data_IF_884482195938
#
_entry.id   IF_884482195938
#
_cell.length_a   1.000
_cell.length_b   1.000
_cell.length_c   1.000
_cell.angle_alpha   90.00
_cell.angle_beta   90.00
_cell.angle_gamma   90.00
#
_symmetry.space_group_name_H-M   'P 1'
#
loop_
_entity.id
_entity.type
_entity.pdbx_description
1 polymer ?
#
# COMPACT_ATOMS: atom_id res chain seq x y z
N UNK A 1 -52.80 -38.62 19.56
CA UNK A 1 -52.89 -39.43 18.80
C UNK A 1 -51.64 -39.56 18.25
N UNK A 2 -50.94 -40.59 18.67
CA UNK A 2 -49.36 -40.39 17.98
C UNK A 2 -49.83 -41.57 16.20
N UNK A 3 -49.78 -40.88 15.18
CA UNK A 3 -49.85 -41.68 13.74
C UNK A 3 -48.10 -42.70 13.71
N UNK A 4 -48.90 -43.56 13.84
CA UNK A 4 -47.75 -44.43 13.45
C UNK A 4 -46.74 -44.03 12.54
N UNK A 5 -45.87 -43.60 12.56
CA UNK A 5 -44.32 -43.84 11.48
C UNK A 5 -44.69 -44.94 10.77
N UNK A 6 -45.08 -44.98 9.63
CA UNK A 6 -44.82 -46.21 8.86
C UNK A 6 -43.29 -46.00 8.38
N UNK A 7 -42.43 -47.37 8.90
CA UNK A 7 -41.24 -47.16 8.50
C UNK A 7 -41.35 -46.97 6.82
N UNK A 8 -40.76 -45.82 6.30
CA UNK A 8 -40.74 -45.94 4.65
C UNK A 8 -39.35 -46.77 4.27
N UNK A 9 -38.86 -47.49 4.81
CA UNK A 9 -37.53 -48.49 4.73
C UNK A 9 -37.94 -49.76 4.81
N UNK A 10 -39.50 -50.08 5.12
CA UNK A 10 -39.65 -51.66 5.11
C UNK A 10 -39.39 -52.25 4.07
N UNK A 11 -39.15 -53.79 3.88
CA UNK A 11 -38.95 -54.38 2.47
C UNK A 11 -39.69 -54.23 1.31
N UNK A 12 -41.36 -53.75 1.87
CA UNK A 12 -42.51 -53.95 1.20
C UNK A 12 -43.09 -52.17 0.94
N UNK A 13 -42.33 -51.45 1.29
CA UNK A 13 -42.68 -50.28 0.87
C UNK A 13 -42.55 -49.89 -0.39
N UNK A 14 -43.09 -48.71 -1.17
CA UNK A 14 -43.92 -48.44 -2.31
C UNK A 14 -42.18 -47.88 -2.93
N UNK A 15 -41.21 -47.20 -2.29
CA UNK A 15 -40.14 -46.38 -2.52
C UNK A 15 -38.86 -47.60 -2.59
N UNK A 16 -39.24 -48.61 -1.78
CA UNK A 16 -38.02 -49.78 -1.89
C UNK A 16 -38.46 -50.00 -2.98
N UNK A 17 -39.63 -50.79 -3.46
CA UNK A 17 -39.98 -51.26 -4.85
C UNK A 17 -39.64 -50.17 -6.25
N UNK A 18 -39.81 -49.50 -6.00
CA UNK A 18 -39.45 -48.22 -6.92
C UNK A 18 -37.34 -48.51 -6.90
N UNK A 19 -36.97 -47.99 -6.16
CA UNK A 19 -35.20 -48.29 -6.37
C UNK A 19 -34.88 -49.57 -6.84
N UNK A 20 -35.98 -51.02 -6.51
CA UNK A 20 -35.27 -52.36 -6.77
C UNK A 20 -35.93 -52.62 -8.40
N UNK A 21 -36.81 -51.69 -8.98
CA UNK A 21 -37.49 -51.74 -10.25
C UNK A 21 -36.17 -50.14 -11.33
N UNK A 22 -35.89 -48.95 -10.70
CA UNK A 22 -35.08 -48.09 -11.14
C UNK A 22 -33.39 -49.34 -11.32
N UNK A 23 -33.22 -49.69 -10.40
CA UNK A 23 -31.84 -50.85 -10.50
C UNK A 23 -32.25 -51.92 -11.44
N UNK A 24 -32.51 -52.22 -11.41
CA UNK A 24 -33.38 -53.24 -12.63
C UNK A 24 -33.09 -52.84 -13.51
N UNK A 25 -33.79 -51.46 -14.18
CA UNK A 25 -33.52 -50.86 -15.15
C UNK A 25 -32.33 -50.66 -15.56
N UNK A 26 -31.44 -49.86 -14.97
CA UNK A 26 -29.59 -49.73 -15.01
C UNK A 26 -28.86 -50.89 -15.37
N UNK A 27 -29.35 -52.01 -14.17
CA UNK A 27 -28.79 -53.30 -14.59
C UNK A 27 -29.11 -53.49 -16.29
N UNK A 28 -30.10 -53.65 -17.35
CA UNK A 28 -30.52 -54.02 -18.54
C UNK A 28 -29.46 -52.71 -19.30
N UNK A 29 -29.09 -51.80 -18.78
CA UNK A 29 -27.79 -50.94 -19.95
C UNK A 29 -26.49 -51.25 -19.34
N UNK A 30 -26.33 -52.42 -18.98
CA UNK A 30 -25.13 -53.07 -19.10
C UNK A 30 -23.78 -52.75 -18.12
N UNK A 31 -24.13 -51.22 -17.85
CA UNK A 31 -23.15 -51.04 -17.21
C UNK A 31 -23.08 -50.92 -15.27
N UNK A 32 -24.10 -51.12 -14.53
CA UNK A 32 -24.22 -51.34 -13.27
C UNK A 32 -23.85 -52.98 -12.32
N UNK A 33 -23.40 -53.14 -11.61
CA UNK A 33 -23.62 -54.22 -11.15
C UNK A 33 -24.41 -54.05 -9.78
N UNK A 34 -25.92 -54.25 -10.32
CA UNK A 34 -27.07 -53.88 -9.74
C UNK A 34 -27.06 -54.85 -8.81
N UNK A 35 -26.52 -55.85 -8.41
CA UNK A 35 -26.48 -57.31 -7.66
C UNK A 35 -26.20 -56.53 -6.06
N UNK A 36 -25.16 -55.85 -5.63
CA UNK A 36 -24.82 -55.34 -4.91
C UNK A 36 -25.47 -54.04 -3.98
N UNK A 37 -25.99 -53.41 -4.90
CA UNK A 37 -27.13 -52.38 -4.82
C UNK A 37 -28.39 -52.44 -4.30
N UNK A 38 -29.10 -53.61 -4.94
CA UNK A 38 -29.91 -54.33 -4.23
C UNK A 38 -29.75 -54.76 -3.24
N UNK A 39 -29.07 -55.82 -2.72
CA UNK A 39 -28.62 -56.23 -1.50
C UNK A 39 -28.18 -55.31 -0.15
N UNK A 40 -27.71 -54.23 -0.79
CA UNK A 40 -27.13 -53.27 0.49
C UNK A 40 -28.82 -52.23 0.47
N UNK A 41 -29.45 -52.51 -0.64
CA UNK A 41 -30.85 -51.53 0.08
C UNK A 41 -31.59 -52.39 0.79
N UNK A 42 -31.50 -53.55 0.64
CA UNK A 42 -32.49 -54.78 1.47
C UNK A 42 -32.40 -55.00 2.65
N UNK A 43 -30.65 -54.60 2.97
CA UNK A 43 -30.20 -54.80 4.38
C UNK A 43 -30.48 -53.30 4.83
N UNK A 44 -31.24 -52.20 4.65
CA UNK A 44 -31.24 -50.82 5.24
C UNK A 44 -30.50 -49.71 5.17
N UNK A 45 -28.92 -50.27 4.63
CA UNK A 45 -27.58 -49.85 4.97
C UNK A 45 -27.40 -48.34 3.51
N UNK A 46 -27.34 -47.61 3.79
CA UNK A 46 -26.85 -46.22 3.18
C UNK A 46 -25.31 -46.72 2.75
N UNK A 47 -25.65 -46.39 1.31
CA UNK A 47 -24.00 -46.91 0.90
C UNK A 47 -23.29 -45.34 1.70
N UNK A 48 -22.31 -45.39 1.65
CA UNK A 48 -21.21 -44.64 1.69
C UNK A 48 -19.59 -44.75 0.62
N UNK A 49 -19.41 -43.53 0.15
CA UNK A 49 -18.22 -43.96 -0.79
C UNK A 49 -17.19 -44.90 -0.94
N UNK A 50 -16.87 -44.76 0.58
CA UNK A 50 -15.67 -45.56 0.98
C UNK A 50 -16.54 -47.05 0.67
N UNK A 51 -17.35 -47.46 1.00
CA UNK A 51 -18.22 -48.46 1.01
C UNK A 51 -17.66 -49.19 -0.26
N UNK A 52 -18.26 -48.60 -1.35
CA UNK A 52 -18.08 -48.73 -3.05
C UNK A 52 -16.46 -48.83 -2.97
N UNK A 53 -15.48 -47.71 -2.53
CA UNK A 53 -14.46 -47.63 -3.12
C UNK A 53 -13.54 -49.48 -2.71
N UNK A 54 -13.98 -49.58 -1.93
CA UNK A 54 -13.54 -50.58 -1.23
C UNK A 54 -13.80 -52.01 -1.83
N UNK A 55 -15.05 -52.14 -2.10
CA UNK A 55 -15.66 -52.91 -2.76
C UNK A 55 -15.34 -53.26 -4.12
N UNK A 56 -15.54 -52.30 -4.92
CA UNK A 56 -14.96 -52.19 -6.51
C UNK A 56 -13.31 -52.33 -6.33
N UNK A 57 -12.56 -51.80 -5.43
CA UNK A 57 -11.03 -52.51 -5.60
C UNK A 57 -11.06 -53.86 -5.00
N UNK A 58 -11.41 -54.62 -4.06
CA UNK A 58 -11.64 -55.64 -3.97
C UNK A 58 -12.45 -56.90 -5.04
N UNK A 59 -13.64 -56.75 -5.71
CA UNK A 59 -13.84 -56.68 -7.24
C UNK A 59 -12.59 -57.32 -8.40
N UNK A 60 -12.43 -56.54 -8.44
CA UNK A 60 -10.48 -56.50 -9.41
C UNK A 60 -9.41 -56.64 -8.91
N UNK A 61 -9.91 -57.52 -7.75
CA UNK A 61 -8.43 -58.12 -6.91
C UNK A 61 -7.20 -56.95 -6.81
N UNK A 62 -7.15 -55.89 -6.45
CA UNK A 62 -6.33 -54.75 -6.26
C UNK A 62 -6.56 -54.67 -5.08
N UNK A 63 -5.31 -54.42 -4.47
CA UNK A 63 -4.74 -54.22 -3.23
C UNK A 63 -4.68 -52.57 -2.30
N UNK A 64 -4.84 -52.08 -1.44
CA UNK A 64 -4.93 -50.58 -1.41
C UNK A 64 -3.81 -49.83 -1.52
N UNK A 65 -2.84 -50.74 -2.18
CA UNK A 65 -1.41 -50.13 -2.59
C UNK A 65 -1.52 -49.55 -3.87
N UNK A 66 -1.97 -50.89 -4.68
CA UNK A 66 -2.60 -51.06 -6.03
C UNK A 66 -3.43 -49.68 -6.60
N UNK A 67 -4.29 -49.50 -5.70
CA UNK A 67 -5.39 -48.01 -5.62
C UNK A 67 -4.75 -46.82 -5.23
N UNK A 68 -4.00 -47.03 -4.57
CA UNK A 68 -3.29 -45.41 -4.02
C UNK A 68 -2.25 -45.07 -5.23
N UNK A 69 -1.66 -46.27 -5.95
CA UNK A 69 -0.29 -45.93 -6.99
C UNK A 69 -1.51 -45.84 -8.12
N UNK A 70 -2.86 -45.91 -8.49
CA UNK A 70 -3.21 -45.66 -9.47
C UNK A 70 -4.37 -44.09 -9.75
N UNK A 71 -4.27 -43.53 -7.98
CA UNK A 71 -4.77 -42.16 -7.90
C UNK A 71 -3.57 -41.38 -7.45
N UNK A 72 -2.31 -41.55 -7.44
CA UNK A 72 -1.09 -40.61 -7.07
C UNK A 72 -1.37 -40.61 -6.19
N UNK A 73 -2.02 -41.03 -4.91
CA UNK A 73 -2.49 -40.72 -3.30
C UNK A 73 -0.74 -41.48 -2.21
N UNK A 74 -1.18 -41.29 -1.25
CA UNK A 74 -0.95 -42.57 -0.50
C UNK A 74 -1.56 -43.51 0.10
N UNK A 75 -1.32 -44.70 0.33
CA UNK A 75 -2.04 -46.59 0.80
C UNK A 75 -2.83 -45.89 2.08
N UNK A 76 -2.80 -44.99 3.26
CA UNK A 76 -3.00 -43.91 4.34
C UNK A 76 -4.29 -43.71 3.92
N UNK A 77 -3.91 -42.82 2.96
CA UNK A 77 -5.05 -42.19 2.44
C UNK A 77 -6.25 -42.88 1.80
N UNK A 78 -6.21 -44.05 0.70
CA UNK A 78 -7.28 -44.48 0.41
C UNK A 78 -7.79 -45.71 1.53
N UNK A 79 -6.54 -46.04 2.93
CA UNK A 79 -7.58 -46.93 3.70
C UNK A 79 -8.51 -45.81 4.60
N UNK A 80 -8.31 -44.50 4.50
CA UNK A 80 -9.07 -43.21 5.08
C UNK A 80 -10.44 -42.89 4.39
N UNK A 81 -10.47 -43.36 2.78
CA UNK A 81 -11.62 -43.05 2.27
C UNK A 81 -12.18 -44.67 2.41
N UNK A 82 -11.96 -45.90 2.76
CA UNK A 82 -12.38 -47.30 2.62
C UNK A 82 -13.05 -46.64 3.97
N UNK A 83 -12.63 -46.35 4.81
CA UNK A 83 -13.04 -46.53 6.13
C UNK A 83 -13.86 -44.96 6.51
N UNK A 84 -14.31 -44.52 5.65
CA UNK A 84 -15.22 -43.25 5.49
C UNK A 84 -14.84 -42.35 6.78
N UNK A 85 -12.95 -42.03 7.26
CA UNK A 85 -12.62 -41.23 8.34
C UNK A 85 -12.08 -39.74 7.12
N UNK A 86 -11.85 -39.81 6.04
CA UNK A 86 -12.36 -38.67 4.74
C UNK A 86 -12.92 -39.12 3.43
N UNK A 87 -13.03 -38.46 2.99
CA UNK A 87 -13.36 -38.35 1.48
C UNK A 87 -12.79 -37.87 0.50
N UNK A 88 -12.75 -38.78 -0.84
CA UNK A 88 -11.85 -38.12 -1.99
C UNK A 88 -12.07 -36.55 -2.30
N UNK A 89 -11.64 -35.76 -2.82
CA UNK A 89 -12.01 -34.93 -3.32
C UNK A 89 -12.36 -34.87 -4.61
N UNK A 90 -13.29 -33.94 -5.44
CA UNK A 90 -13.93 -34.15 -6.82
C UNK A 90 -12.98 -34.93 -7.72
N UNK A 91 -12.21 -34.61 -8.02
CA UNK A 91 -10.94 -34.73 -9.36
C UNK A 91 -11.44 -36.46 -8.70
N UNK A 92 -10.67 -36.80 -8.09
CA UNK A 92 -10.43 -37.86 -7.46
C UNK A 92 -11.95 -38.61 -7.50
N UNK A 93 -13.56 -38.25 -7.13
CA UNK A 93 -14.53 -38.56 -7.09
C UNK A 93 -14.71 -39.07 -8.93
N UNK A 94 -14.49 -38.03 -10.02
CA UNK A 94 -13.98 -38.07 -11.43
C UNK A 94 -13.53 -39.41 -11.92
N UNK A 95 -12.16 -39.62 -11.18
CA UNK A 95 -11.27 -40.90 -11.64
C UNK A 95 -11.89 -42.26 -11.37
N UNK A 96 -12.64 -42.28 -10.00
CA UNK A 96 -13.32 -43.27 -9.12
C UNK A 96 -14.20 -43.20 -10.27
N UNK A 97 -15.20 -42.83 -10.92
CA UNK A 97 -16.34 -42.95 -11.55
C UNK A 97 -15.48 -43.62 -12.86
N UNK A 98 -14.08 -43.19 -13.42
CA UNK A 98 -14.09 -43.56 -14.63
C UNK A 98 -13.22 -44.83 -14.47
N UNK A 99 -12.93 -45.33 -13.36
CA UNK A 99 -11.19 -46.46 -13.50
C UNK A 99 -12.57 -47.87 -12.68
N UNK A 100 -14.02 -47.33 -12.34
CA UNK A 100 -14.77 -48.89 -11.72
C UNK A 100 -16.15 -48.78 -12.80
N UNK A 101 -16.04 -47.64 -13.90
CA UNK A 101 -17.17 -47.78 -14.79
C UNK A 101 -18.41 -47.63 -13.57
N UNK A 102 -18.65 -46.28 -13.09
CA UNK A 102 -19.66 -45.98 -12.09
C UNK A 102 -20.27 -45.16 -12.36
N UNK A 103 -21.13 -44.36 -12.47
CA UNK A 103 -21.86 -43.17 -12.52
C UNK A 103 -21.63 -42.47 -11.61
N UNK A 104 -20.99 -41.13 -11.45
CA UNK A 104 -20.92 -40.28 -10.63
C UNK A 104 -22.09 -39.99 -9.90
N UNK A 105 -23.16 -40.15 -10.19
CA UNK A 105 -24.54 -39.70 -9.21
C UNK A 105 -24.64 -40.92 -8.51
N UNK A 106 -24.25 -42.25 -8.83
CA UNK A 106 -24.08 -43.81 -7.80
C UNK A 106 -22.89 -43.24 -6.50
N UNK A 107 -21.68 -42.60 -6.92
CA UNK A 107 -20.80 -42.18 -5.85
C UNK A 107 -21.26 -41.17 -5.16
N UNK A 108 -21.86 -39.83 -5.40
CA UNK A 108 -22.50 -38.77 -4.86
C UNK A 108 -23.85 -38.97 -4.38
N UNK A 109 -25.04 -39.66 -4.69
CA UNK A 109 -25.88 -38.86 -3.94
C UNK A 109 -25.94 -40.60 -2.94
N UNK A 110 -25.43 -41.40 -2.77
CA UNK A 110 -25.76 -41.76 -1.86
C UNK A 110 -24.89 -41.27 -0.19
N UNK A 111 -24.23 -40.41 -0.43
CA UNK A 111 -23.32 -39.44 0.61
C UNK A 111 -23.66 -38.29 0.96
N UNK A 112 -24.71 -37.36 1.49
CA UNK A 112 -25.12 -36.26 1.70
C UNK A 112 -23.84 -35.58 2.47
N UNK A 113 -23.06 -36.18 3.27
CA UNK A 113 -21.85 -35.49 4.24
C UNK A 113 -20.90 -35.50 3.50
N UNK A 114 -20.60 -36.15 2.10
CA UNK A 114 -19.38 -35.43 1.46
C UNK A 114 -20.14 -34.77 0.74
N UNK A 115 -21.27 -34.57 0.03
CA UNK A 115 -21.20 -33.54 -0.92
C UNK A 115 -21.35 -32.31 -0.61
N UNK A 116 -21.97 -31.74 1.03
CA UNK A 116 -21.62 -31.01 1.94
C UNK A 116 -20.10 -30.66 2.19
N UNK A 117 -19.42 -31.49 2.16
CA UNK A 117 -17.63 -31.03 2.72
C UNK A 117 -17.23 -30.28 1.24
N UNK A 118 -17.42 -31.16 0.65
CA UNK A 118 -16.94 -30.99 -1.55
C UNK A 118 -17.75 -29.12 -1.60
N UNK A 119 -18.70 -29.06 -1.44
CA UNK A 119 -19.52 -27.54 -1.28
C UNK A 119 -18.87 -26.99 -0.28
N UNK A 120 -18.37 -26.94 0.74
CA UNK A 120 -18.01 -25.78 1.70
C UNK A 120 -16.68 -25.54 1.88
N UNK A 121 -15.84 -26.84 1.33
CA UNK A 121 -14.02 -26.27 0.48
C UNK A 121 -14.13 -25.71 -0.33
N UNK A 122 -15.06 -25.83 -1.36
CA UNK A 122 -15.10 -24.85 -3.03
C UNK A 122 -15.28 -23.34 -2.10
N UNK A 123 -16.37 -23.41 -1.13
CA UNK A 123 -17.01 -21.91 -0.88
C UNK A 123 -15.92 -21.09 0.05
N UNK A 124 -15.16 -22.41 0.87
CA UNK A 124 -14.53 -21.38 1.54
C UNK A 124 -13.21 -20.98 0.80
N UNK A 125 -12.63 -21.62 0.00
CA UNK A 125 -11.31 -21.42 -0.95
C UNK A 125 -12.00 -20.09 -1.56
N UNK A 126 -12.78 -19.96 -2.14
CA UNK A 126 -13.20 -19.12 -2.69
C UNK A 126 -13.24 -17.20 -2.12
N UNK A 127 -13.72 -17.80 -1.21
CA UNK A 127 -13.46 -16.64 -0.12
C UNK A 127 -12.54 -16.53 0.60
N UNK A 128 -11.48 -17.52 0.46
CA UNK A 128 -10.22 -16.98 1.22
C UNK A 128 -9.34 -16.29 -0.14
N UNK A 129 -9.95 -16.50 -1.26
CA UNK A 129 -9.42 -15.73 -2.33
C UNK A 129 -9.57 -14.10 -2.36
N UNK A 130 -10.57 -14.11 -2.50
CA UNK A 130 -11.61 -12.57 -2.61
C UNK A 130 -10.84 -11.98 -1.07
N UNK A 131 -11.00 -12.00 0.43
CA UNK A 131 -10.19 -12.09 1.14
C UNK A 131 -8.75 -11.16 1.43
N UNK A 132 -8.09 -12.56 0.75
CA UNK A 132 -6.72 -12.74 0.57
C UNK A 132 -6.33 -11.18 -0.64
N UNK A 133 -6.90 -10.85 -1.81
CA UNK A 133 -7.19 -10.18 -2.67
C UNK A 133 -7.39 -8.70 -1.90
N UNK A 134 -8.41 -8.55 -1.22
CA UNK A 134 -8.83 -7.13 -0.49
C UNK A 134 -7.45 -6.83 0.78
N UNK A 135 -7.00 -7.59 1.26
CA UNK A 135 -5.99 -7.39 2.06
C UNK A 135 -4.54 -7.21 1.62
N UNK A 136 -4.43 -7.38 0.45
CA UNK A 136 -3.36 -6.80 -0.32
C UNK A 136 -3.46 -5.53 -0.81
N UNK A 137 -4.81 -5.31 -1.46
CA UNK A 137 -5.38 -3.89 -1.82
C UNK A 137 -4.85 -3.42 -0.55
N UNK A 138 -5.81 -3.36 0.92
CA UNK A 138 -5.77 -2.28 1.74
C UNK A 138 -4.07 -2.02 2.16
N UNK A 139 -3.37 -3.10 2.33
CA UNK A 139 -2.03 -3.52 2.12
C UNK A 139 -0.91 -2.36 1.60
N UNK A 140 -1.25 -2.15 0.13
CA UNK A 140 -0.84 -1.82 -0.75
C UNK A 140 -1.00 -0.03 -0.65
N UNK A 141 -2.41 0.13 -0.46
CA UNK A 141 -3.38 1.62 -0.48
C UNK A 141 -2.26 1.68 0.99
N UNK A 142 -2.05 1.67 1.88
CA UNK A 142 -1.33 1.83 3.51
C UNK A 142 -0.51 2.07 2.98
N UNK A 143 0.88 1.62 2.24
CA UNK A 143 2.20 1.49 2.20
C UNK A 143 2.09 3.68 1.51
N UNK A 144 1.07 3.29 0.51
CA UNK A 144 1.31 4.01 -0.72
C UNK A 144 0.21 5.52 0.00
N UNK A 145 -0.18 5.60 1.24
CA UNK A 145 -0.47 6.85 2.09
C UNK A 145 0.69 6.96 3.08
N UNK A 146 1.08 6.10 3.37
CA UNK A 146 2.57 6.29 4.49
C UNK A 146 3.77 6.66 3.58
N UNK A 147 3.87 6.51 2.57
CA UNK A 147 4.91 6.98 1.44
C UNK A 147 4.72 8.80 1.38
N UNK A 148 3.18 8.39 0.82
CA UNK A 148 2.71 10.11 0.65
C UNK A 148 2.93 11.15 1.80
N UNK A 149 2.74 10.54 3.10
CA UNK A 149 2.67 10.90 4.01
C UNK A 149 4.33 11.89 4.84
N UNK A 150 5.17 10.57 4.66
CA UNK A 150 6.06 11.06 4.86
C UNK A 150 7.45 12.19 3.78
N UNK A 151 6.74 12.09 2.34
CA UNK A 151 6.46 13.00 1.27
C UNK A 151 6.44 14.62 1.69
N UNK A 152 4.59 14.57 2.18
CA UNK A 152 4.24 15.90 2.32
C UNK A 152 4.93 16.29 3.68
N UNK A 153 5.19 15.63 4.61
CA UNK A 153 5.70 16.31 5.82
C UNK A 153 7.63 16.49 5.65
N UNK A 154 8.07 16.25 4.53
CA UNK A 154 9.77 16.41 4.49
C UNK A 154 9.95 17.39 3.57
N UNK A 155 10.63 18.24 4.32
CA UNK A 155 11.44 19.21 3.96
C UNK A 155 11.82 19.17 2.95
N UNK A 156 11.98 19.75 1.86
CA UNK A 156 12.54 19.56 0.46
C UNK A 156 14.09 20.28 0.59
N UNK A 157 15.06 19.40 0.66
CA UNK A 157 16.60 19.55 0.35
C UNK A 157 16.95 20.58 -0.54
N UNK A 158 17.10 21.90 -0.31
CA UNK A 158 17.72 22.97 -1.36
C UNK A 158 19.04 23.18 -1.49
N UNK A 159 19.57 23.46 -2.67
CA UNK A 159 21.18 23.60 -3.12
C UNK A 159 20.62 24.72 -4.37
N UNK A 160 22.31 24.52 -4.25
CA UNK A 160 22.33 26.15 -5.02
C UNK A 160 21.77 25.96 -6.52
N UNK A 161 22.30 24.83 -6.84
CA UNK A 161 21.97 24.32 -8.13
C UNK A 161 20.32 24.58 -8.23
N UNK A 162 19.56 24.49 -7.14
CA UNK A 162 18.33 23.99 -7.64
C UNK A 162 17.59 25.53 -7.77
N UNK A 163 18.24 26.67 -7.54
CA UNK A 163 18.08 27.81 -7.27
C UNK A 163 18.67 28.62 -8.52
N UNK A 164 17.83 29.33 -9.42
CA UNK A 164 18.10 29.87 -10.07
C UNK A 164 17.60 31.48 -10.10
N UNK A 165 18.60 32.05 -10.19
CA UNK A 165 18.27 33.71 -10.05
C UNK A 165 18.06 34.33 -11.04
N UNK A 166 16.88 35.12 -11.73
CA UNK A 166 15.54 35.48 -12.54
C UNK A 166 16.30 36.82 -13.04
N UNK A 167 16.28 37.60 -11.46
CA UNK A 167 16.67 39.03 -11.86
C UNK A 167 16.97 39.71 -10.49
N UNK A 168 18.02 40.48 -10.18
CA UNK A 168 18.19 41.29 -9.19
C UNK A 168 18.03 43.07 -9.34
N UNK A 169 17.74 43.54 -8.40
CA UNK A 169 17.20 44.99 -8.53
C UNK A 169 18.05 45.55 -7.33
N UNK A 170 18.76 46.43 -7.85
CA UNK A 170 19.84 47.49 -7.15
C UNK A 170 18.88 48.96 -6.71
N UNK A 171 18.84 49.06 -5.45
CA UNK A 171 17.90 50.19 -4.73
C UNK A 171 18.50 51.47 -4.25
N UNK A 172 18.42 52.88 -4.04
CA UNK A 172 18.08 53.71 -3.37
C UNK A 172 17.52 54.39 -2.41
N UNK A 173 17.84 53.83 -1.26
CA UNK A 173 16.76 53.84 0.46
C UNK A 173 17.22 55.18 1.00
N UNK A 174 16.58 56.10 0.71
CA UNK A 174 16.86 57.31 1.20
C UNK A 174 17.18 57.96 2.87
N UNK A 175 17.87 58.45 3.32
CA UNK A 175 17.82 58.51 4.95
C UNK A 175 16.68 59.42 5.38
N UNK A 176 16.78 58.37 6.30
CA UNK A 176 15.42 58.65 7.38
C UNK A 176 15.40 58.89 8.69
N UNK A 177 14.44 60.08 9.41
CA UNK A 177 14.48 59.97 10.49
C UNK A 177 13.33 59.72 11.09
N UNK A 178 13.52 58.60 12.08
CA UNK A 178 12.93 58.02 13.20
C UNK A 178 12.38 59.33 14.44
N UNK A 179 11.72 59.53 15.01
CA UNK A 179 11.36 60.19 16.39
C UNK A 179 10.96 59.38 17.09
N UNK A 180 10.82 58.80 18.08
CA UNK A 180 10.66 57.65 19.53
C UNK A 180 9.10 59.10 20.00
N UNK A 181 7.91 58.45 19.75
CA UNK A 181 6.58 59.36 20.11
C UNK A 181 6.80 59.25 21.74
N UNK A 182 7.08 58.48 22.46
CA UNK A 182 7.30 58.64 24.06
C UNK A 182 8.36 60.01 24.49
N UNK A 183 9.58 59.31 23.80
CA UNK A 183 11.11 60.14 24.52
C UNK A 183 10.84 61.29 23.39
N UNK A 184 10.94 61.75 22.64
CA UNK A 184 11.04 62.52 21.76
C UNK A 184 12.33 62.38 20.78
N UNK A 185 12.95 61.51 21.55
CA UNK A 185 14.46 61.30 20.90
C UNK A 185 14.40 60.65 19.33
N UNK A 186 15.47 61.61 18.75
CA UNK A 186 15.63 61.33 17.24
C UNK A 186 16.93 60.63 16.85
N UNK A 187 16.04 60.04 15.63
CA UNK A 187 17.34 58.85 15.57
C UNK A 187 17.68 59.22 13.73
N UNK A 188 18.37 59.30 13.50
CA UNK A 188 19.00 59.65 11.96
C UNK A 188 19.58 58.18 11.06
N UNK A 189 18.78 57.62 10.19
CA UNK A 189 19.09 56.34 9.85
C UNK A 189 19.87 57.09 8.53
N UNK A 190 20.50 56.68 8.38
CA UNK A 190 21.77 57.23 7.16
C UNK A 190 20.86 56.65 5.30
N UNK A 191 21.44 57.26 4.82
CA UNK A 191 20.92 55.97 3.24
C UNK A 191 21.14 55.04 2.75
N UNK A 192 20.88 54.32 2.42
CA UNK A 192 21.63 53.19 2.16
C UNK A 192 20.86 52.22 1.03
N UNK A 193 22.08 50.77 0.99
CA UNK A 193 21.29 50.36 -0.29
C UNK A 193 20.88 48.72 -0.66
N UNK A 194 19.33 48.58 -0.91
CA UNK A 194 18.68 47.36 -0.56
C UNK A 194 18.51 46.73 -2.07
N UNK A 195 18.86 45.52 -1.67
CA UNK A 195 18.57 44.57 -3.50
C UNK A 195 17.43 43.70 -3.18
N UNK A 196 16.69 43.74 -4.63
CA UNK A 196 15.78 42.87 -4.32
C UNK A 196 15.77 41.51 -5.32
N UNK A 197 16.20 40.26 -4.92
CA UNK A 197 16.41 39.68 -5.53
C UNK A 197 15.50 38.62 -5.71
N UNK A 198 15.28 37.96 -7.38
CA UNK A 198 14.24 37.38 -7.76
C UNK A 198 14.83 35.85 -8.36
N UNK A 199 14.11 34.85 -8.18
CA UNK A 199 14.54 33.32 -7.81
C UNK A 199 13.50 32.52 -8.62
N UNK A 200 13.40 31.56 -8.95
CA UNK A 200 12.83 30.61 -9.37
C UNK A 200 13.97 29.01 -8.72
N UNK A 201 12.79 28.01 -8.33
CA UNK A 201 13.62 26.47 -8.23
C UNK A 201 13.40 26.11 -9.49
N UNK A 202 14.33 25.33 -10.06
CA UNK A 202 14.05 24.19 -11.46
C UNK A 202 13.77 22.74 -10.68
N UNK A 203 13.90 22.57 -8.83
CA UNK A 203 13.63 21.27 -8.44
C UNK A 203 12.37 21.00 -8.90
N UNK A 204 11.98 19.77 -9.22
CA UNK A 204 10.68 19.17 -9.61
C UNK A 204 9.64 18.90 -8.42
N UNK A 205 8.28 19.62 -8.58
CA UNK A 205 7.29 19.07 -7.55
C UNK A 205 7.66 19.84 -6.08
N UNK A 206 9.22 20.89 -6.23
CA UNK A 206 9.42 22.02 -4.96
C UNK A 206 8.50 23.07 -5.47
N UNK A 207 7.60 23.78 -4.73
CA UNK A 207 7.58 25.48 -4.83
C UNK A 207 8.11 25.87 -3.54
N UNK A 208 8.69 27.27 -4.61
CA UNK A 208 9.37 27.90 -3.02
C UNK A 208 8.24 29.13 -2.26
N UNK A 209 8.39 28.61 -0.58
CA UNK A 209 6.95 29.29 0.14
C UNK A 209 7.21 30.84 0.29
N UNK A 210 8.47 31.23 0.45
CA UNK A 210 8.95 32.72 0.87
C UNK A 210 10.32 32.04 1.37
N UNK A 211 11.43 33.08 0.91
CA UNK A 211 12.82 33.13 2.05
C UNK A 211 12.32 34.39 3.12
N UNK A 212 12.71 33.60 3.92
CA UNK A 212 13.21 34.41 5.51
C UNK A 212 14.43 34.73 5.51
N UNK A 213 14.79 35.70 5.10
CA UNK A 213 16.35 35.81 5.64
C UNK A 213 15.95 36.32 7.03
N UNK A 214 16.78 35.25 7.87
CA UNK A 214 16.71 35.40 9.53
C UNK A 214 18.33 35.79 9.49
N UNK A 215 18.64 36.59 9.91
CA UNK A 215 19.96 37.61 9.96
C UNK A 215 19.82 36.95 11.70
N UNK A 216 20.28 35.77 12.31
CA UNK A 216 20.18 35.52 13.64
C UNK A 216 21.88 34.99 13.79
N UNK A 217 22.80 35.48 13.20
CA UNK A 217 24.53 35.64 13.60
C UNK A 217 25.40 35.53 12.71
N UNK A 218 26.58 36.64 12.91
CA UNK A 218 27.27 36.93 11.81
C UNK A 218 28.64 35.82 11.93
N UNK A 219 28.63 35.05 11.41
CA UNK A 219 30.28 35.00 10.89
C UNK A 219 30.71 36.33 10.47
N UNK A 220 31.84 36.56 10.37
CA UNK A 220 32.93 37.79 9.95
C UNK A 220 32.71 37.90 8.48
N UNK A 221 32.48 36.70 7.84
CA UNK A 221 32.91 36.73 6.38
C UNK A 221 31.49 36.72 5.11
N UNK A 222 29.94 36.75 5.82
CA UNK A 222 29.11 36.55 5.18
C UNK A 222 27.32 37.20 5.79
N UNK A 223 26.57 37.14 4.97
CA UNK A 223 24.82 36.82 5.25
C UNK A 223 24.46 35.88 5.18
N UNK A 224 23.71 34.77 5.85
CA UNK A 224 23.08 33.42 5.46
C UNK A 224 21.29 33.87 5.18
N UNK A 225 21.38 33.62 4.35
CA UNK A 225 19.83 33.15 3.99
C UNK A 225 19.04 31.69 3.81
N UNK A 226 18.69 31.49 4.77
CA UNK A 226 17.31 30.09 4.66
C UNK A 226 16.22 30.45 3.69
N UNK A 227 16.51 29.43 2.65
CA UNK A 227 15.13 29.26 1.72
C UNK A 227 14.53 27.96 1.69
N UNK A 228 13.14 28.26 2.19
CA UNK A 228 12.87 27.24 2.68
C UNK A 228 11.39 26.80 1.07
N UNK A 229 11.72 25.62 0.60
CA UNK A 229 10.00 24.79 0.11
C UNK A 229 9.48 24.66 0.73
N UNK A 230 8.38 23.68 0.04
CA UNK A 230 7.33 22.95 0.31
C UNK A 230 7.10 22.20 -1.05
N UNK A 231 6.59 20.81 -0.67
CA UNK A 231 6.40 20.19 -1.69
C UNK A 231 5.15 20.18 -1.93
N UNK A 232 4.73 20.32 -3.50
CA UNK A 232 3.16 20.72 -4.53
C UNK A 232 3.68 20.14 -5.61
N UNK A 233 2.19 19.59 -5.54
CA UNK A 233 1.90 18.94 -7.17
C UNK A 233 1.13 19.66 -8.07
N UNK A 234 1.97 20.11 -10.00
CA UNK A 234 1.34 20.54 -10.81
C UNK A 234 2.55 21.75 -10.82
N UNK A 235 2.46 22.84 -11.25
CA UNK A 235 2.94 23.81 -11.98
C UNK A 235 3.87 24.66 -10.69
N UNK A 236 5.05 24.39 -10.18
CA UNK A 236 5.71 25.17 -9.73
C UNK A 236 6.52 26.09 -10.67
N UNK A 237 6.18 27.31 -11.33
CA UNK A 237 6.72 28.58 -11.98
C UNK A 237 6.78 29.96 -11.18
N UNK A 238 6.58 29.96 -9.79
CA UNK A 238 6.61 30.59 -8.98
C UNK A 238 7.42 31.62 -8.40
N UNK A 239 7.78 32.40 -9.34
CA UNK A 239 8.72 33.22 -8.80
C UNK A 239 8.73 33.89 -6.93
N UNK A 240 9.72 33.92 -6.73
CA UNK A 240 9.95 34.27 -5.44
C UNK A 240 10.73 35.19 -5.76
N UNK A 241 10.76 36.20 -4.56
CA UNK A 241 11.52 37.33 -3.67
C UNK A 241 11.85 37.39 -2.38
N UNK A 242 13.24 38.02 -2.20
CA UNK A 242 13.86 38.06 -0.72
C UNK A 242 14.75 40.03 -1.44
N UNK A 243 14.33 40.23 0.10
CA UNK A 243 15.11 41.56 -0.07
C UNK A 243 16.44 41.34 1.07
N UNK A 244 17.47 41.82 0.41
CA UNK A 244 18.70 42.30 1.23
C UNK A 244 18.74 43.43 1.50
N UNK A 245 18.55 43.56 2.92
CA UNK A 245 18.60 45.08 3.32
C UNK A 245 19.44 45.30 4.74
N UNK A 246 20.19 46.57 4.91
CA UNK A 246 21.06 46.67 5.88
C UNK A 246 20.29 46.65 7.10
N UNK A 247 20.59 45.34 8.50
CA UNK A 247 19.33 45.68 9.38
C UNK A 247 19.47 46.88 10.53
N UNK A 248 18.42 47.99 9.83
CA UNK A 248 17.74 49.15 10.80
C UNK A 248 17.02 49.24 11.30
N UNK A 249 16.56 48.75 12.58
CA UNK A 249 15.85 49.14 12.94
C UNK A 249 15.57 47.93 14.42
N UNK A 250 15.26 47.89 15.51
CA UNK A 250 16.08 48.55 16.53
C UNK A 250 16.62 47.94 17.31
N UNK A 251 17.21 46.56 17.03
CA UNK A 251 17.89 45.81 18.56
C UNK A 251 19.57 45.46 17.86
N UNK A 252 20.06 46.06 16.99
CA UNK A 252 21.14 46.04 16.38
C UNK A 252 21.43 47.80 15.92
N UNK A 253 22.72 48.47 16.71
CA UNK A 253 23.04 49.39 16.32
C UNK A 253 24.74 50.00 15.67
N UNK A 254 24.45 48.83 14.70
CA UNK A 254 25.65 49.00 13.95
C UNK A 254 25.49 49.14 12.38
N UNK A 255 25.33 49.96 11.86
CA UNK A 255 25.19 50.25 10.60
C UNK A 255 26.28 49.69 9.39
N UNK A 256 27.34 49.30 9.97
CA UNK A 256 28.29 48.44 8.76
C UNK A 256 28.39 46.97 9.31
N UNK A 257 27.34 46.60 9.55
CA UNK A 257 27.45 45.18 9.82
C UNK A 257 27.38 44.26 8.62
N UNK A 258 26.35 44.70 7.61
CA UNK A 258 26.49 44.15 6.66
C UNK A 258 27.16 44.27 5.11
N UNK A 259 27.46 45.63 5.56
CA UNK A 259 28.57 46.45 4.31
C UNK A 259 29.60 45.62 3.81
N UNK A 260 30.07 45.46 2.49
CA UNK A 260 31.43 44.51 2.00
C UNK A 260 30.73 42.62 2.65
N UNK A 261 29.39 41.94 2.99
CA UNK A 261 29.47 40.69 3.09
C UNK A 261 28.88 40.38 2.02
N UNK A 262 29.46 38.60 1.60
CA UNK A 262 28.79 37.97 0.23
C UNK A 262 27.61 37.28 1.08
N UNK A 263 26.66 37.00 0.56
CA UNK A 263 25.71 36.12 0.61
C UNK A 263 25.48 34.70 0.51
N UNK A 264 25.37 34.22 1.57
CA UNK A 264 25.44 32.33 1.63
C UNK A 264 24.18 31.87 1.56
N UNK A 265 24.14 30.88 0.97
CA UNK A 265 22.58 29.77 1.31
C UNK A 265 22.90 29.01 2.17
N UNK A 266 22.08 29.00 3.04
CA UNK A 266 22.04 27.94 4.52
C UNK A 266 21.69 26.60 3.93
N UNK A 267 21.84 25.37 4.21
CA UNK A 267 21.82 24.54 3.76
C UNK A 267 20.93 23.88 5.14
N UNK A 268 19.51 23.72 4.58
CA UNK A 268 18.74 23.04 4.79
C UNK A 268 18.91 21.59 5.53
N UNK A 269 18.79 21.30 6.41
CA UNK A 269 18.95 19.67 6.64
C UNK A 269 17.50 19.42 6.64
N UNK A 270 17.69 17.95 6.27
CA UNK A 270 16.14 17.37 6.31
C UNK A 270 15.92 17.16 7.81
N UNK A 271 14.48 17.92 8.61
CA UNK A 271 15.01 17.98 10.18
C UNK A 271 14.28 16.70 10.80
N UNK A 272 14.65 16.50 12.18
CA UNK A 272 15.78 17.66 12.85
C UNK A 272 16.76 16.76 13.79
N UNK A 273 17.74 17.17 13.75
CA UNK A 273 19.15 17.01 14.76
C UNK A 273 18.46 17.39 15.87
N UNK A 274 17.88 16.50 17.12
CA UNK A 274 17.12 17.38 18.19
C UNK A 274 18.20 17.82 19.33
N UNK A 275 19.26 18.73 18.74
CA UNK A 275 20.01 19.69 19.44
C UNK A 275 19.76 20.70 18.62
N UNK A 276 19.41 21.96 19.44
CA UNK A 276 19.56 23.26 18.66
C UNK A 276 20.83 23.81 18.61
N UNK A 277 21.74 22.69 18.21
CA UNK A 277 22.55 23.21 17.86
C UNK A 277 22.39 23.54 16.04
N UNK A 278 22.56 25.04 15.81
CA UNK A 278 22.02 25.47 14.28
C UNK A 278 23.96 24.89 13.39
N UNK A 279 23.81 24.48 12.31
CA UNK A 279 24.96 24.32 11.57
C UNK A 279 25.85 25.57 11.38
N UNK A 280 27.38 25.34 11.45
CA UNK A 280 27.95 26.51 11.34
C UNK A 280 27.93 26.94 9.76
N UNK A 281 28.75 27.87 9.56
CA UNK A 281 28.69 28.54 8.37
C UNK A 281 29.99 28.01 7.03
N UNK A 282 30.36 27.37 7.86
CA UNK A 282 31.12 26.15 6.76
C UNK A 282 30.42 24.93 6.24
N UNK A 283 29.17 25.36 6.51
CA UNK A 283 27.92 24.24 6.23
C UNK A 283 27.37 24.57 4.98
N UNK A 284 27.12 26.23 4.32
CA UNK A 284 26.61 26.97 3.66
C UNK A 284 27.02 26.82 2.21
N UNK A 285 26.15 27.55 1.62
CA UNK A 285 27.11 27.33 0.15
C UNK A 285 26.70 28.88 -0.44
N UNK A 286 28.01 29.43 -0.78
CA UNK A 286 28.19 30.46 -1.28
C UNK A 286 27.49 31.11 -2.11
N UNK A 287 26.26 31.68 -2.18
CA UNK A 287 25.15 32.14 -2.92
C UNK A 287 25.56 33.19 -4.33
N UNK A 288 25.98 34.71 -4.07
CA UNK A 288 26.73 35.60 -4.46
C UNK A 288 27.36 36.75 -3.58
N UNK A 289 28.40 37.24 -4.59
CA UNK A 289 29.30 37.69 -3.91
C UNK A 289 29.27 39.01 -3.90
N UNK A 290 29.55 39.94 -3.04
CA UNK A 290 29.45 41.27 -2.63
C UNK A 290 29.54 42.46 -4.07
N UNK A 291 31.25 41.97 -4.17
CA UNK A 291 31.54 42.29 -6.24
C UNK A 291 30.34 41.96 -7.23
N UNK A 292 29.50 41.19 -7.02
CA UNK A 292 28.89 40.64 -8.14
C UNK A 292 27.36 41.79 -8.09
N UNK A 293 26.62 42.03 -6.65
CA UNK A 293 25.78 42.64 -5.85
C UNK A 293 26.13 44.40 -6.06
N UNK A 294 27.02 44.69 -6.06
CA UNK A 294 27.89 46.13 -6.31
C UNK A 294 27.99 46.36 -7.62
N UNK A 295 28.48 45.84 -8.58
CA UNK A 295 28.18 46.39 -10.39
C UNK A 295 27.18 46.12 -10.76
N UNK A 296 25.99 46.20 -10.12
CA UNK A 296 24.61 45.94 -10.95
C UNK A 296 24.55 47.89 -10.49
N UNK A 297 23.42 48.42 -11.70
CA UNK A 297 22.63 49.92 -12.20
C UNK A 297 21.37 49.63 -10.93
N UNK A 298 21.27 51.25 -11.11
CA UNK A 298 20.30 51.47 -9.76
C UNK A 298 19.30 51.28 -10.20
N UNK A 299 17.94 50.51 -10.15
CA UNK A 299 16.67 50.98 -10.11
C UNK A 299 16.10 51.82 -9.79
N UNK A 300 15.22 52.47 -10.70
CA UNK A 300 14.06 53.85 -10.21
C UNK A 300 13.39 53.26 -9.29
N UNK A 301 13.56 53.90 -8.11
CA UNK A 301 11.79 53.24 -6.86
C UNK A 301 11.19 54.70 -7.05
N UNK A 302 9.93 54.23 -7.24
CA UNK A 302 8.98 54.68 -6.43
C UNK A 302 9.00 54.55 -4.82
N UNK A 303 8.83 55.82 -4.15
CA UNK A 303 8.87 55.49 -2.74
C UNK A 303 7.63 55.70 -2.80
N UNK A 304 6.65 54.63 -1.98
CA UNK A 304 5.82 54.03 -1.41
C UNK A 304 5.68 54.97 -0.31
#
# INVERSE_FOLDING_TARGET
MQHPKQNIFSLDSPFVQYKKEKSKILAMNGNINVSFYCKSIEKGKKLKIGDIIKEERLKRNLTQEDLAQVFFVTRQLVSKWENNRSYPDLDQVVKISELFDLPLDYLLKGDQQMTNQLNFDSKLKHRLKLWGGLLTVIISSAILTTIFFLWFFDEPSLTPKDIEITKIEKMKRPAKTIVNRHTGQKWAIPADIEYLIHFKTNKPFVDLARIAGIVERIDPSGIEIEVTGHHKFGRCDTESTIWVRGMTEPDSLDYNFIKGKDLYLYKIPRKPSIKNERPQVSDSYKFLSWEQLNNLPFTKFKIK
#
